data_IF_479739889606
#
_entry.id   IF_479739889606
#
_cell.length_a   1.000
_cell.length_b   1.000
_cell.length_c   1.000
_cell.angle_alpha   90.00
_cell.angle_beta   90.00
_cell.angle_gamma   90.00
#
_symmetry.space_group_name_H-M   'P 1'
#
loop_
_entity.id
_entity.type
_entity.pdbx_description
1 polymer ?
#
# COMPACT_ATOMS: atom_id res chain seq x y z
N UNK A 1 17.58 -48.69 58.89
CA UNK A 1 17.45 -50.26 59.26
C UNK A 1 17.01 -50.93 57.85
N UNK A 2 17.62 -51.84 56.91
CA UNK A 2 18.52 -52.95 56.85
C UNK A 2 17.29 -54.31 57.04
N UNK A 3 17.24 -55.03 56.13
CA UNK A 3 17.37 -56.40 55.41
C UNK A 3 16.73 -56.61 54.35
N UNK A 4 17.89 -56.68 53.51
CA UNK A 4 18.02 -58.11 52.43
C UNK A 4 16.99 -59.59 52.73
N UNK A 5 16.74 -59.61 51.25
CA UNK A 5 16.14 -61.15 51.38
C UNK A 5 16.54 -61.47 49.76
N UNK A 6 17.96 -62.46 49.72
CA UNK A 6 18.36 -63.06 48.57
C UNK A 6 17.40 -64.19 48.43
N UNK A 7 16.18 -64.24 46.92
CA UNK A 7 16.51 -65.69 47.03
C UNK A 7 16.52 -65.88 45.34
N UNK A 8 17.02 -66.13 44.21
CA UNK A 8 17.54 -67.20 43.31
C UNK A 8 16.70 -68.38 43.08
N UNK A 9 16.87 -68.46 41.45
CA UNK A 9 16.39 -69.58 40.80
C UNK A 9 15.28 -69.12 39.82
N UNK A 10 15.27 -69.22 38.37
CA UNK A 10 15.87 -70.01 37.49
C UNK A 10 15.60 -69.79 36.54
N UNK A 11 16.28 -70.31 35.64
CA UNK A 11 16.76 -70.01 33.94
C UNK A 11 15.41 -70.92 33.62
N UNK A 12 14.48 -70.51 32.70
CA UNK A 12 13.99 -71.32 31.33
C UNK A 12 14.93 -70.56 30.25
N UNK A 13 15.57 -71.06 29.40
CA UNK A 13 15.88 -70.39 28.42
C UNK A 13 14.39 -70.67 27.00
N UNK A 14 14.02 -70.17 26.66
CA UNK A 14 12.76 -70.32 25.39
C UNK A 14 13.24 -69.69 24.37
N UNK A 15 13.84 -70.42 23.10
CA UNK A 15 14.22 -70.06 21.72
C UNK A 15 13.06 -69.57 21.15
N UNK A 16 13.14 -68.37 21.01
CA UNK A 16 11.68 -68.26 20.03
C UNK A 16 12.65 -68.13 19.14
N UNK A 17 12.82 -68.43 18.10
CA UNK A 17 13.02 -68.51 16.68
C UNK A 17 12.20 -67.83 15.89
N UNK A 18 12.41 -66.38 16.37
CA UNK A 18 11.55 -65.38 15.21
C UNK A 18 11.95 -65.60 13.68
N UNK A 19 11.05 -65.55 12.35
CA UNK A 19 10.81 -65.74 11.68
C UNK A 19 11.43 -64.49 11.16
N UNK A 20 12.87 -64.34 10.85
CA UNK A 20 13.20 -63.20 9.85
C UNK A 20 12.29 -62.82 8.81
N UNK A 21 11.14 -61.99 8.95
CA UNK A 21 10.77 -61.50 7.56
C UNK A 21 11.42 -60.73 7.30
N UNK A 22 11.77 -60.97 6.12
CA UNK A 22 12.38 -59.89 4.74
C UNK A 22 11.45 -58.97 5.02
N UNK A 23 12.33 -57.89 5.47
CA UNK A 23 11.70 -56.38 4.93
C UNK A 23 11.86 -56.33 3.67
N UNK A 24 11.59 -56.61 3.02
CA UNK A 24 11.15 -56.59 1.43
C UNK A 24 11.35 -54.87 1.67
N UNK A 25 13.21 -54.60 0.82
CA UNK A 25 13.59 -53.12 0.34
C UNK A 25 12.63 -52.31 -0.32
N UNK A 26 12.06 -51.61 0.87
CA UNK A 26 11.20 -50.54 -0.32
C UNK A 26 12.20 -49.90 -1.53
N UNK A 27 11.75 -50.61 -2.26
CA UNK A 27 12.48 -49.87 -3.91
C UNK A 27 12.65 -48.16 -3.29
N UNK A 28 13.61 -47.41 -3.36
CA UNK A 28 13.46 -46.13 -3.39
C UNK A 28 12.20 -45.59 -4.45
N UNK A 29 11.44 -45.27 -4.00
CA UNK A 29 10.06 -44.21 -4.77
C UNK A 29 11.21 -43.17 -5.24
N UNK A 30 11.31 -43.47 -6.37
CA UNK A 30 12.19 -42.37 -7.90
C UNK A 30 11.70 -41.18 -7.55
N UNK A 31 12.21 -40.82 -6.71
CA UNK A 31 11.90 -38.41 -6.50
C UNK A 31 11.37 -38.66 -7.83
N UNK A 32 10.35 -37.62 -8.16
CA UNK A 32 9.33 -37.44 -9.39
C UNK A 32 10.41 -36.27 -10.17
N UNK A 33 11.28 -37.20 -11.27
CA UNK A 33 12.78 -36.08 -11.84
C UNK A 33 12.11 -34.51 -12.34
N UNK A 34 10.53 -34.28 -12.20
CA UNK A 34 10.43 -33.38 -12.65
C UNK A 34 9.59 -32.10 -11.46
N UNK A 35 10.29 -32.40 -10.50
CA UNK A 35 10.40 -31.37 -9.04
C UNK A 35 11.12 -29.81 -9.78
N UNK A 36 10.66 -28.84 -10.29
CA UNK A 36 11.47 -27.70 -10.97
C UNK A 36 11.83 -27.55 -9.81
N UNK A 37 13.24 -27.01 -9.14
CA UNK A 37 13.19 -26.55 -7.92
C UNK A 37 12.10 -25.16 -7.45
N UNK A 38 11.62 -25.45 -6.58
CA UNK A 38 10.66 -24.20 -6.15
C UNK A 38 11.69 -22.88 -6.29
N UNK A 39 11.34 -21.65 -6.59
CA UNK A 39 11.74 -20.49 -6.80
C UNK A 39 10.88 -19.36 -6.52
N UNK A 40 11.28 -18.80 -5.17
CA UNK A 40 10.35 -17.33 -4.63
C UNK A 40 11.01 -16.42 -5.07
N UNK A 41 10.43 -15.79 -5.26
CA UNK A 41 10.79 -14.29 -5.55
C UNK A 41 10.09 -13.51 -4.53
N UNK A 42 10.93 -12.14 -4.13
CA UNK A 42 10.22 -10.69 -3.47
C UNK A 42 10.31 -9.74 -4.22
N UNK A 43 9.16 -9.12 -3.85
CA UNK A 43 8.62 -7.69 -4.34
C UNK A 43 8.46 -6.70 -2.98
N UNK A 44 9.29 -5.59 -3.19
CA UNK A 44 8.84 -4.51 -2.19
C UNK A 44 8.15 -3.59 -2.73
N UNK A 45 6.67 -4.06 -2.23
CA UNK A 45 5.38 -2.88 -2.66
C UNK A 45 5.63 -1.42 -2.36
N UNK A 46 6.17 -1.28 -1.82
CA UNK A 46 6.74 -0.08 -1.22
C UNK A 46 7.10 1.03 -2.28
N UNK A 47 8.15 0.14 -2.27
CA UNK A 47 9.24 0.45 -3.71
C UNK A 47 8.65 0.97 -4.77
N UNK A 48 8.18 -0.21 -5.45
CA UNK A 48 7.41 -0.10 -6.65
C UNK A 48 6.39 0.56 -6.41
N UNK A 49 5.67 1.21 -5.67
CA UNK A 49 4.51 2.41 -5.61
C UNK A 49 4.95 3.74 -5.41
N UNK A 50 6.31 3.24 -4.36
CA UNK A 50 6.68 5.40 -4.62
C UNK A 50 7.65 5.50 -6.57
N UNK A 51 7.81 3.97 -7.21
CA UNK A 51 8.75 4.36 -8.40
C UNK A 51 7.75 4.45 -9.31
N UNK A 52 6.76 4.05 -9.03
CA UNK A 52 5.91 4.11 -10.44
C UNK A 52 5.03 4.96 -11.15
N UNK A 53 5.49 5.92 -12.51
CA UNK A 53 5.14 7.08 -12.59
C UNK A 53 3.72 7.03 -12.46
N UNK A 54 3.04 6.10 -12.78
CA UNK A 54 1.21 6.40 -12.90
C UNK A 54 0.44 6.87 -11.66
N UNK A 55 1.59 6.39 -10.49
CA UNK A 55 1.17 6.47 -9.04
C UNK A 55 1.19 8.28 -8.92
N UNK A 56 2.74 8.65 -9.41
CA UNK A 56 3.13 9.74 -8.92
C UNK A 56 2.02 10.90 -9.67
N UNK A 57 1.54 10.32 -11.08
CA UNK A 57 0.45 11.38 -11.72
C UNK A 57 -0.46 11.62 -11.76
N UNK A 58 -1.77 10.30 -11.00
CA UNK A 58 -2.43 10.28 -9.77
C UNK A 58 -2.72 11.06 -8.98
N UNK A 59 -1.54 10.53 -7.99
CA UNK A 59 -1.70 11.69 -6.66
C UNK A 59 -1.04 13.04 -7.15
N UNK A 60 -0.57 13.27 -8.02
CA UNK A 60 -0.46 15.36 -8.85
C UNK A 60 -2.17 15.71 -9.16
N UNK A 61 -3.01 14.45 -9.64
CA UNK A 61 -3.80 14.68 -10.03
C UNK A 61 -5.07 14.91 -9.22
N UNK A 62 -5.09 14.33 -7.87
CA UNK A 62 -5.65 14.25 -6.49
C UNK A 62 -5.05 15.68 -5.93
N UNK A 63 -4.55 15.69 -5.94
CA UNK A 63 -3.63 17.05 -5.19
C UNK A 63 -3.70 18.42 -5.90
N UNK A 64 -4.19 18.47 -7.30
CA UNK A 64 -4.96 19.71 -8.22
C UNK A 64 -6.29 19.63 -7.48
N UNK A 65 -7.15 18.22 -7.38
CA UNK A 65 -8.42 18.54 -6.95
C UNK A 65 -8.52 18.56 -5.17
N UNK A 66 -7.82 19.09 -4.54
CA UNK A 66 -7.69 19.18 -2.92
C UNK A 66 -7.65 20.55 -3.21
N UNK A 67 -6.30 21.28 -4.27
CA UNK A 67 -6.09 22.70 -3.76
C UNK A 67 -7.26 23.56 -4.57
N UNK A 68 -7.85 22.66 -5.53
CA UNK A 68 -9.25 23.26 -6.49
C UNK A 68 -10.62 23.53 -5.26
N UNK A 69 -10.94 22.30 -4.56
CA UNK A 69 -11.80 22.20 -3.36
C UNK A 69 -11.42 23.45 -2.57
N UNK A 70 -10.14 23.27 -2.26
CA UNK A 70 -9.84 24.32 -0.78
C UNK A 70 -10.32 25.85 -1.42
N UNK A 71 -9.88 26.18 -3.09
CA UNK A 71 -9.89 27.32 -3.35
C UNK A 71 -11.64 27.73 -3.76
N UNK A 72 -12.07 26.78 -3.77
CA UNK A 72 -13.38 26.93 -3.84
C UNK A 72 -14.61 27.24 -2.31
N UNK A 73 -13.89 26.38 -1.36
CA UNK A 73 -14.34 26.67 0.47
C UNK A 73 -13.49 28.17 0.19
N UNK A 74 -12.88 28.31 0.51
CA UNK A 74 -12.20 29.97 0.87
C UNK A 74 -13.06 30.67 0.30
N UNK A 75 -13.59 30.79 -1.44
CA UNK A 75 -14.67 31.91 -1.66
C UNK A 75 -15.68 31.52 -1.00
N UNK A 76 -16.66 30.43 -0.95
CA UNK A 76 -18.11 30.38 0.31
C UNK A 76 -17.88 31.05 1.53
N UNK A 77 -16.48 31.06 2.51
CA UNK A 77 -16.19 31.46 4.05
C UNK A 77 -16.41 33.06 3.27
N UNK A 78 -15.61 33.18 2.37
CA UNK A 78 -15.26 35.13 2.08
C UNK A 78 -16.92 35.28 1.61
N UNK A 79 -17.90 35.22 1.53
CA UNK A 79 -19.20 35.24 1.12
C UNK A 79 -19.91 35.11 2.32
N UNK A 80 -19.65 34.29 3.15
CA UNK A 80 -20.45 34.43 4.10
C UNK A 80 -19.42 35.56 5.51
N UNK A 81 -18.54 35.52 5.05
CA UNK A 81 -18.48 37.24 5.91
C UNK A 81 -18.43 37.88 5.46
N UNK A 82 -18.67 38.26 4.13
CA UNK A 82 -19.26 39.46 3.53
C UNK A 82 -20.74 39.75 3.76
N UNK A 83 -21.38 38.53 3.81
CA UNK A 83 -22.89 38.59 4.17
C UNK A 83 -22.90 39.31 5.72
N UNK A 84 -22.15 38.56 6.43
CA UNK A 84 -22.59 38.60 7.76
C UNK A 84 -22.24 39.94 7.89
N UNK A 85 -20.91 41.07 7.31
CA UNK A 85 -20.49 42.41 7.29
C UNK A 85 -21.91 42.86 7.08
N UNK A 86 -22.27 42.63 5.58
CA UNK A 86 -23.26 43.54 5.05
C UNK A 86 -24.47 43.75 6.46
N UNK A 87 -24.55 42.77 6.83
CA UNK A 87 -25.73 42.45 7.94
C UNK A 87 -25.63 43.30 8.82
N UNK A 88 -24.42 43.63 9.48
CA UNK A 88 -24.11 44.66 10.62
C UNK A 88 -24.12 46.13 9.86
N UNK A 89 -23.55 46.40 8.14
CA UNK A 89 -23.49 47.65 8.52
C UNK A 89 -24.81 48.03 8.15
N UNK A 90 -25.71 47.34 7.43
CA UNK A 90 -27.18 47.64 7.56
C UNK A 90 -27.59 48.39 8.56
N UNK A 91 -27.26 48.08 9.69
CA UNK A 91 -28.19 48.56 10.83
C UNK A 91 -29.44 48.11 10.83
N UNK A 92 -30.24 47.52 10.27
CA UNK A 92 -31.39 46.64 10.03
C UNK A 92 -32.06 46.26 11.64
N UNK A 93 -32.84 46.89 12.62
CA UNK A 93 -33.68 46.38 13.37
C UNK A 93 -33.74 44.35 13.73
N UNK A 94 -33.32 43.96 14.53
CA UNK A 94 -34.16 42.77 14.69
C UNK A 94 -35.45 42.41 14.66
N UNK A 95 -35.66 41.42 14.03
CA UNK A 95 -36.67 41.32 13.88
C UNK A 95 -37.67 42.05 12.52
N UNK A 96 -36.87 42.90 11.92
CA UNK A 96 -37.61 43.03 10.26
C UNK A 96 -37.39 42.10 9.31
N UNK A 97 -37.94 42.48 8.70
CA UNK A 97 -38.46 41.46 7.65
C UNK A 97 -37.43 40.93 6.34
N UNK A 98 -36.46 42.22 6.37
CA UNK A 98 -34.99 42.04 5.38
C UNK A 98 -33.95 41.81 6.53
N UNK A 99 -34.24 41.98 8.10
CA UNK A 99 -32.73 41.45 8.36
C UNK A 99 -33.07 39.95 9.06
N UNK A 100 -34.23 38.96 8.99
CA UNK A 100 -35.04 37.89 9.20
C UNK A 100 -34.68 37.42 7.90
N UNK A 101 -34.72 37.91 6.61
CA UNK A 101 -34.22 37.49 4.88
C UNK A 101 -32.18 37.05 5.58
N UNK A 102 -31.79 38.48 5.75
CA UNK A 102 -30.15 38.21 5.63
C UNK A 102 -29.78 36.62 6.89
N UNK A 103 -30.80 36.97 8.25
CA UNK A 103 -30.09 35.66 8.49
C UNK A 103 -30.67 34.39 8.27
N UNK A 104 -31.45 33.94 7.66
CA UNK A 104 -31.64 33.05 6.53
C UNK A 104 -30.94 32.55 5.31
N UNK A 105 -30.70 33.58 4.69
CA UNK A 105 -29.49 33.94 3.34
C UNK A 105 -28.24 33.45 4.00
N UNK A 106 -27.72 33.75 5.29
CA UNK A 106 -26.36 33.47 5.67
C UNK A 106 -26.72 31.95 6.43
N UNK A 107 -27.50 31.63 6.79
CA UNK A 107 -27.93 30.20 7.55
C UNK A 107 -27.60 28.82 6.36
N UNK A 108 -28.27 29.78 5.08
CA UNK A 108 -28.29 28.62 3.94
C UNK A 108 -27.00 28.60 3.65
N UNK A 109 -26.34 29.91 3.31
CA UNK A 109 -25.21 29.79 2.71
C UNK A 109 -23.88 28.52 3.68
N UNK A 110 -24.71 28.99 5.20
CA UNK A 110 -23.35 28.26 5.94
C UNK A 110 -24.00 26.48 5.77
N UNK A 111 -25.41 26.05 5.17
CA UNK A 111 -25.61 24.94 5.14
C UNK A 111 -25.14 24.00 3.94
N UNK A 112 -25.12 25.56 2.83
CA UNK A 112 -24.24 24.51 1.82
C UNK A 112 -22.23 24.51 1.75
N UNK A 113 -22.30 25.18 2.49
CA UNK A 113 -21.12 25.10 2.70
C UNK A 113 -20.62 23.79 3.42
N UNK A 114 -21.33 23.61 4.55
CA UNK A 114 -21.16 22.19 5.32
C UNK A 114 -21.53 21.07 4.56
N UNK A 115 -22.20 21.34 3.30
CA UNK A 115 -23.20 20.04 2.64
C UNK A 115 -21.55 19.72 1.52
N UNK A 116 -21.22 20.84 1.32
CA UNK A 116 -19.54 20.84 0.02
C UNK A 116 -18.55 20.00 0.82
N UNK A 117 -18.23 20.47 2.21
CA UNK A 117 -17.31 19.98 2.85
C UNK A 117 -17.13 18.26 2.49
N UNK A 118 -18.35 18.25 3.52
CA UNK A 118 -18.73 16.70 3.65
C UNK A 118 -18.67 15.79 2.14
N UNK A 119 -19.45 16.57 1.06
CA UNK A 119 -19.39 15.65 -0.56
C UNK A 119 -17.88 15.59 -0.44
N UNK A 120 -17.33 16.47 -0.68
CA UNK A 120 -15.86 16.90 -1.05
C UNK A 120 -14.60 15.68 -0.62
N UNK A 121 -14.60 15.95 1.35
CA UNK A 121 -14.16 14.22 1.44
C UNK A 121 -14.26 13.39 1.66
N UNK A 122 -15.80 13.01 0.87
CA UNK A 122 -16.35 11.44 0.50
C UNK A 122 -15.43 11.40 -0.99
N UNK A 123 -15.92 12.84 -1.70
CA UNK A 123 -15.18 12.62 -3.21
C UNK A 123 -13.82 11.93 -3.33
N UNK A 124 -12.59 12.94 -2.47
CA UNK A 124 -11.69 12.74 -2.09
C UNK A 124 -11.30 11.45 -1.69
N UNK A 125 -11.32 11.34 -0.73
CA UNK A 125 -11.44 9.45 -0.15
C UNK A 125 -11.99 8.59 -0.84
N UNK A 126 -12.98 8.50 -2.08
CA UNK A 126 -13.52 7.08 -2.59
C UNK A 126 -11.94 7.53 -4.02
N UNK A 127 -11.37 8.86 -4.28
CA UNK A 127 -10.81 9.20 -5.42
C UNK A 127 -9.23 8.45 -5.20
N UNK A 128 -8.85 8.96 -3.54
CA UNK A 128 -7.20 8.03 -3.03
C UNK A 128 -7.53 6.46 -2.99
N UNK A 129 -8.74 6.34 -2.66
CA UNK A 129 -9.20 4.51 -2.69
C UNK A 129 -8.99 3.96 -4.26
N UNK A 130 -9.66 4.83 -4.96
CA UNK A 130 -9.32 4.27 -6.11
C UNK A 130 -8.35 4.36 -6.91
N UNK A 131 -7.49 5.05 -6.35
CA UNK A 131 -5.85 5.41 -6.89
C UNK A 131 -5.60 3.69 -6.23
N UNK A 132 -5.43 3.88 -5.10
CA UNK A 132 -4.69 2.70 -4.53
C UNK A 132 -4.69 1.24 -5.10
N UNK A 133 -6.02 0.88 -5.17
CA UNK A 133 -6.91 -0.28 -6.32
C UNK A 133 -6.22 -0.50 -7.34
N UNK A 134 -6.10 0.68 -8.40
CA UNK A 134 -5.38 0.76 -9.95
C UNK A 134 -4.26 0.46 -9.56
N UNK A 135 -3.03 0.97 -8.73
CA UNK A 135 -2.24 0.80 -8.63
C UNK A 135 -1.45 -0.67 -8.12
N UNK A 136 -2.42 -0.57 -7.07
CA UNK A 136 -2.07 -2.28 -7.10
C UNK A 136 -2.82 -3.63 -7.06
N UNK A 137 -3.64 -3.27 -8.38
CA UNK A 137 -4.05 -4.06 -9.58
C UNK A 137 -3.02 -4.55 -10.43
N UNK A 138 -2.51 -3.03 -11.22
CA UNK A 138 -1.61 -2.75 -12.10
C UNK A 138 -0.67 -3.68 -11.65
N UNK A 139 0.62 -3.62 -10.55
CA UNK A 139 1.63 -4.06 -10.00
C UNK A 139 1.15 -5.17 -9.60
N UNK A 140 0.29 -6.04 -9.32
CA UNK A 140 0.08 -7.64 -8.85
C UNK A 140 -0.07 -7.85 -10.21
N UNK A 141 -0.58 -7.58 -11.29
CA UNK A 141 -0.82 -7.89 -12.74
C UNK A 141 0.54 -8.39 -13.11
N UNK A 142 1.55 -7.11 -13.06
CA UNK A 142 2.61 -7.37 -13.96
C UNK A 142 3.96 -8.33 -12.75
N UNK A 143 3.51 -8.14 -11.64
CA UNK A 143 4.35 -9.46 -10.54
C UNK A 143 4.07 -11.03 -11.03
N UNK A 144 2.34 -11.20 -10.99
CA UNK A 144 1.97 -12.39 -11.75
C UNK A 144 2.62 -12.66 -13.22
N UNK A 145 2.68 -11.79 -13.92
CA UNK A 145 3.40 -12.30 -15.54
C UNK A 145 4.72 -12.50 -15.35
N UNK A 146 5.14 -11.78 -14.68
CA UNK A 146 7.10 -11.76 -14.53
C UNK A 146 6.92 -13.11 -13.75
N UNK A 147 6.42 -13.93 -12.95
CA UNK A 147 6.78 -14.85 -11.83
C UNK A 147 6.46 -16.04 -13.10
N UNK A 148 5.33 -16.14 -13.59
CA UNK A 148 4.93 -16.87 -14.68
C UNK A 148 5.89 -16.56 -16.21
N UNK A 149 6.51 -16.09 -16.22
CA UNK A 149 7.30 -16.06 -17.24
C UNK A 149 9.31 -16.22 -16.97
N UNK A 150 9.53 -16.16 -15.68
CA UNK A 150 10.46 -16.23 -14.84
C UNK A 150 10.44 -17.49 -13.94
N UNK A 151 9.58 -17.93 -14.08
CA UNK A 151 8.77 -19.54 -13.60
C UNK A 151 9.22 -19.59 -12.00
N UNK A 152 9.13 -18.56 -11.35
CA UNK A 152 9.08 -18.32 -10.16
C UNK A 152 7.18 -19.19 -9.51
N UNK A 153 7.45 -20.08 -8.61
CA UNK A 153 6.10 -20.66 -7.71
C UNK A 153 5.43 -19.82 -6.67
N UNK A 154 6.16 -19.00 -6.21
CA UNK A 154 5.78 -18.45 -5.41
C UNK A 154 6.68 -16.74 -5.21
N UNK A 155 6.04 -15.70 -5.29
CA UNK A 155 6.36 -14.26 -5.05
C UNK A 155 5.88 -13.88 -3.45
N UNK A 156 6.87 -13.41 -2.62
CA UNK A 156 6.61 -13.23 -1.09
C UNK A 156 6.85 -11.31 -0.82
N UNK A 157 5.70 -10.45 -0.27
CA UNK A 157 6.22 -9.57 -0.25
C UNK A 157 7.18 -9.36 0.48
N UNK A 158 8.15 -8.14 0.25
CA UNK A 158 9.14 -8.00 2.00
C UNK A 158 9.59 -6.41 1.99
N UNK A 159 10.50 -6.04 2.76
CA UNK A 159 10.55 -4.51 2.68
C UNK A 159 12.32 -4.62 2.70
N UNK A 160 12.45 -4.01 1.46
CA UNK A 160 14.27 -3.51 1.61
C UNK A 160 14.88 -2.78 2.32
N UNK A 161 14.42 -1.75 3.13
CA UNK A 161 15.05 -1.10 3.99
C UNK A 161 15.24 -1.58 5.34
N UNK A 162 16.22 -1.45 5.73
CA UNK A 162 17.10 -1.91 6.89
C UNK A 162 17.17 -0.83 8.38
N UNK A 163 17.72 -1.53 9.14
CA UNK A 163 17.34 -0.65 9.81
C UNK A 163 18.75 -0.25 10.22
N UNK A 164 18.91 1.38 10.41
CA UNK A 164 20.28 1.62 10.61
C UNK A 164 20.46 2.81 11.52
N UNK A 165 21.28 3.84 12.26
CA UNK A 165 21.71 5.10 12.85
C UNK A 165 20.63 6.00 13.47
N UNK A 166 19.48 6.10 11.78
CA UNK A 166 19.17 7.11 11.92
C UNK A 166 17.51 6.33 11.92
N UNK A 167 17.20 5.59 11.85
CA UNK A 167 15.86 4.83 12.13
C UNK A 167 15.20 5.30 13.55
N UNK A 168 13.55 5.94 13.15
CA UNK A 168 12.97 6.06 14.31
C UNK A 168 13.15 4.90 15.56
N UNK A 169 12.74 5.24 16.37
CA UNK A 169 12.52 3.56 17.50
C UNK A 169 10.93 3.14 17.06
N UNK A 170 10.23 4.09 16.77
CA UNK A 170 8.94 3.16 16.19
C UNK A 170 9.18 2.42 14.87
N UNK A 171 9.73 3.37 14.19
CA UNK A 171 10.06 2.28 12.87
C UNK A 171 11.18 1.30 12.86
N UNK A 172 11.81 1.06 13.74
CA UNK A 172 12.93 -0.06 14.20
C UNK A 172 12.40 -1.14 14.37
N UNK A 173 11.20 -0.74 15.92
CA UNK A 173 10.45 -2.27 16.54
C UNK A 173 9.62 -2.43 14.82
N UNK A 174 8.91 -1.89 13.96
CA UNK A 174 8.28 -2.11 12.75
C UNK A 174 9.00 -3.21 11.39
N UNK A 175 10.43 -2.70 11.64
CA UNK A 175 11.51 -3.55 10.59
C UNK A 175 12.10 -4.54 11.07
N UNK A 176 12.35 -4.61 12.55
CA UNK A 176 12.23 -6.19 13.05
C UNK A 176 11.25 -7.09 12.97
N UNK A 177 10.19 -6.66 12.90
CA UNK A 177 9.08 -7.64 12.17
C UNK A 177 9.28 -8.18 10.84
N UNK A 178 10.22 -7.64 9.84
CA UNK A 178 10.53 -8.35 8.55
C UNK A 178 10.67 -10.07 8.57
N UNK A 179 9.28 -10.34 7.61
CA UNK A 179 9.20 -11.94 7.47
C UNK A 179 10.47 -12.36 6.22
N UNK A 180 11.29 -11.37 5.66
CA UNK A 180 12.08 -12.28 5.11
C UNK A 180 13.71 -11.62 5.73
N UNK A 181 14.19 -12.53 6.33
CA UNK A 181 15.69 -12.06 6.96
C UNK A 181 16.53 -12.02 6.08
N UNK A 182 16.57 -13.23 4.99
CA UNK A 182 17.59 -13.06 4.18
C UNK A 182 17.07 -13.20 2.79
N UNK A 183 17.87 -12.91 1.39
CA UNK A 183 17.45 -13.26 0.11
C UNK A 183 18.71 -12.95 -0.41
N UNK A 184 18.58 -13.73 -2.20
CA UNK A 184 19.72 -13.80 -2.85
C UNK A 184 19.31 -12.44 -3.55
N UNK A 185 20.15 -11.43 -3.88
CA UNK A 185 19.83 -10.52 -4.96
C UNK A 185 18.86 -10.65 -6.31
N UNK A 186 19.39 -12.01 -6.48
CA UNK A 186 18.57 -12.65 -8.17
C UNK A 186 16.96 -13.01 -7.34
N UNK A 187 16.68 -13.06 -6.36
CA UNK A 187 15.70 -13.53 -6.31
C UNK A 187 14.26 -11.92 -5.75
N UNK A 188 14.96 -11.01 -6.10
CA UNK A 188 14.63 -9.85 -5.54
C UNK A 188 13.89 -8.52 -6.95
N UNK A 189 13.02 -9.44 -7.16
CA UNK A 189 12.19 -8.77 -8.88
C UNK A 189 11.55 -7.59 -8.57
N UNK A 190 11.58 -6.58 -7.55
CA UNK A 190 11.15 -5.34 -7.47
C UNK A 190 11.54 -4.42 -8.52
N UNK A 191 12.51 -4.05 -8.75
CA UNK A 191 13.35 -3.35 -9.86
C UNK A 191 12.75 -3.88 -11.06
N UNK A 192 12.53 -5.09 -11.42
CA UNK A 192 12.28 -5.32 -13.02
C UNK A 192 10.89 -5.16 -13.52
N UNK A 193 10.34 -5.12 -12.50
CA UNK A 193 8.65 -5.05 -12.28
C UNK A 193 8.73 -3.41 -12.61
N UNK A 194 9.25 -2.35 -11.41
CA UNK A 194 9.25 -1.56 -11.60
C UNK A 194 9.58 -0.99 -13.13
N UNK A 195 10.46 -1.23 -13.75
CA UNK A 195 10.87 -0.98 -14.64
C UNK A 195 9.57 -1.43 -15.95
N UNK A 196 9.26 -2.40 -15.79
CA UNK A 196 8.07 -2.64 -16.55
C UNK A 196 7.19 -1.81 -16.47
N UNK A 197 6.82 -1.48 -15.59
CA UNK A 197 5.29 -1.13 -15.33
C UNK A 197 5.85 0.59 -15.75
N UNK A 198 6.61 0.96 -15.76
CA UNK A 198 7.09 2.03 -16.17
C UNK A 198 7.06 2.60 -17.46
N UNK A 199 7.63 1.32 -18.70
CA UNK A 199 7.97 1.52 -19.52
C UNK A 199 6.49 1.12 -20.50
N UNK A 200 5.91 0.09 -19.88
CA UNK A 200 4.41 0.25 -20.09
C UNK A 200 3.62 1.24 -20.03
N UNK A 201 3.66 1.99 -18.82
CA UNK A 201 3.23 3.29 -18.95
C UNK A 201 3.13 4.17 -19.66
N UNK A 202 4.68 4.63 -19.88
CA UNK A 202 5.26 5.64 -20.96
C UNK A 202 5.25 5.10 -22.36
N UNK A 203 4.54 3.97 -22.73
CA UNK A 203 4.31 3.49 -24.28
C UNK A 203 2.75 3.86 -24.35
N UNK A 204 1.89 4.03 -23.26
CA UNK A 204 0.16 4.01 -23.25
C UNK A 204 0.08 5.47 -23.48
N UNK A 205 1.30 6.28 -22.32
CA UNK A 205 0.94 7.35 -22.27
C UNK A 205 1.42 8.89 -23.21
N UNK A 206 1.80 7.76 -24.05
CA UNK A 206 1.95 8.73 -25.45
C UNK A 206 0.98 8.78 -26.78
N UNK A 207 0.12 7.93 -26.26
CA UNK A 207 -1.61 7.78 -26.80
C UNK A 207 -2.52 8.71 -25.92
N UNK A 208 -1.98 9.02 -24.90
CA UNK A 208 -2.60 9.74 -24.04
C UNK A 208 -2.95 11.34 -24.67
N UNK A 209 -4.04 12.16 -24.73
CA UNK A 209 -4.06 13.38 -25.28
C UNK A 209 -3.60 14.54 -24.10
N UNK A 210 -3.05 15.22 -24.09
CA UNK A 210 -1.86 16.35 -23.02
C UNK A 210 -3.16 16.72 -22.04
N UNK A 211 -3.04 16.72 -20.87
CA UNK A 211 -3.56 17.09 -19.61
C UNK A 211 -3.70 18.09 -19.45
N UNK A 212 -4.54 19.50 -20.02
CA UNK A 212 -4.34 20.44 -19.82
C UNK A 212 -4.35 20.78 -18.47
N UNK A 213 -2.69 21.14 -18.39
CA UNK A 213 -2.64 21.76 -16.25
C UNK A 213 -1.53 21.10 -16.00
N UNK A 214 -0.57 19.93 -16.32
CA UNK A 214 0.58 19.75 -16.12
C UNK A 214 1.80 20.44 -16.72
N UNK A 215 1.76 21.57 -17.27
CA UNK A 215 2.79 22.15 -18.36
C UNK A 215 3.62 23.09 -17.37
N UNK A 216 2.65 23.37 -16.33
CA UNK A 216 2.97 24.70 -15.94
C UNK A 216 3.74 24.99 -14.38
N UNK A 217 4.45 23.43 -14.40
CA UNK A 217 5.01 23.12 -12.81
C UNK A 217 6.45 22.67 -12.99
N UNK A 218 7.18 21.88 -14.10
CA UNK A 218 8.12 21.15 -14.07
C UNK A 218 9.44 22.10 -14.66
N UNK A 219 9.29 23.85 -14.67
CA UNK A 219 10.26 24.53 -14.97
C UNK A 219 10.85 25.51 -14.01
N UNK A 220 9.60 26.10 -12.84
CA UNK A 220 10.38 27.44 -12.40
C UNK A 220 10.51 26.63 -10.85
N UNK A 221 10.49 25.29 -10.56
CA UNK A 221 10.77 24.73 -9.47
C UNK A 221 12.25 24.18 -9.40
N UNK A 222 13.20 23.75 -10.52
CA UNK A 222 14.40 22.94 -10.58
C UNK A 222 15.23 24.44 -10.87
N UNK A 223 14.98 26.03 -10.90
CA UNK A 223 15.64 26.91 -10.88
C UNK A 223 16.06 27.27 -9.54
N UNK A 224 15.53 27.08 -8.34
CA UNK A 224 15.32 27.72 -7.39
C UNK A 224 16.21 26.84 -6.17
N UNK A 225 16.65 26.00 -6.33
CA UNK A 225 17.46 24.50 -5.72
C UNK A 225 19.06 24.55 -5.74
N UNK A 226 19.16 25.32 -6.95
CA UNK A 226 20.59 25.65 -6.74
C UNK A 226 20.93 27.35 -6.45
N UNK A 227 20.77 27.75 -5.64
CA UNK A 227 21.80 29.41 -5.13
C UNK A 227 21.60 29.35 -4.05
#
# INVERSE_FOLDING_TARGET
>A
VLKIVVALLTAVAVNFASPLLAQDAAKPTATPKDASPHRVGLVDMAEVFQGYKKFEDMRAELQAEIEKSDAEAKLMVERMQKMQQAMIESKLAPGSAQYEQGEKELLDAKGEFEAFRAATQRKLARRESEMFKVIYSDTTSMVKKYAEFAKFTVVIRFDRKDINDETAPSEAVQRMNKQVVFHRAEDDITDVVLQTLNKQYDSTAGSRPPIKGASAISDEGRAKAIK
#
